data_IF_221444855173
#
_entry.id   IF_221444855173
#
_cell.length_a   1.000
_cell.length_b   1.000
_cell.length_c   1.000
_cell.angle_alpha   90.00
_cell.angle_beta   90.00
_cell.angle_gamma   90.00
#
_symmetry.space_group_name_H-M   'P 1'
#
loop_
_entity.id
_entity.type
_entity.pdbx_description
1 polymer ?
#
# COMPACT_ATOMS: atom_id res chain seq x y z
N UNK A 1 16.47 -17.00 -6.63
CA UNK A 1 15.42 -16.98 -5.57
C UNK A 1 15.26 -16.75 -4.49
N UNK A 2 16.01 -16.90 -3.85
CA UNK A 2 16.05 -16.97 -1.95
C UNK A 2 16.45 -15.29 -1.94
N UNK A 3 17.21 -14.44 -2.17
CA UNK A 3 17.53 -13.55 -2.18
C UNK A 3 16.81 -12.42 -2.75
N UNK A 4 15.75 -12.50 -2.87
CA UNK A 4 14.61 -11.05 -3.12
C UNK A 4 14.00 -11.55 -1.45
N UNK A 5 13.97 -12.44 -1.09
CA UNK A 5 13.33 -12.13 0.46
C UNK A 5 13.85 -11.43 1.54
N UNK A 6 13.31 -10.65 1.76
CA UNK A 6 13.92 -9.79 3.41
C UNK A 6 13.38 -8.91 3.34
N UNK A 7 13.76 -7.99 4.56
CA UNK A 7 13.30 -6.82 4.62
C UNK A 7 13.97 -5.34 4.65
N UNK A 8 15.21 -5.84 4.26
CA UNK A 8 16.23 -4.98 4.14
C UNK A 8 16.61 -4.69 2.47
N UNK A 9 17.03 -3.59 1.98
CA UNK A 9 16.94 -2.20 2.63
C UNK A 9 15.35 -2.16 2.80
N UNK A 10 15.31 -1.07 3.55
CA UNK A 10 14.03 -0.77 3.92
C UNK A 10 13.40 0.93 3.30
N UNK A 11 14.84 1.69 3.05
CA UNK A 11 14.42 2.86 2.44
C UNK A 11 15.37 3.30 1.37
N UNK A 12 14.92 3.87 0.43
CA UNK A 12 15.26 4.25 -0.84
C UNK A 12 16.48 5.13 -0.99
N UNK A 13 17.06 4.57 -1.68
CA UNK A 13 18.27 5.86 -2.05
C UNK A 13 18.52 5.08 -3.39
N UNK A 14 18.93 6.32 -4.32
CA UNK A 14 19.56 5.86 -5.81
C UNK A 14 20.60 5.26 -5.84
N UNK A 15 21.71 5.05 -4.79
CA UNK A 15 22.78 4.26 -5.07
C UNK A 15 22.47 2.92 -4.63
N UNK A 16 21.51 2.50 -4.33
CA UNK A 16 20.97 0.90 -4.54
C UNK A 16 20.99 0.44 -5.53
N UNK A 17 21.70 -0.87 -5.96
CA UNK A 17 22.16 -1.48 -6.95
C UNK A 17 21.74 -3.11 -6.62
N UNK A 18 21.59 -3.64 -8.09
CA UNK A 18 21.40 -5.26 -7.91
C UNK A 18 21.03 -5.64 -7.20
N UNK A 19 20.70 -6.56 -6.06
CA UNK A 19 19.59 -7.66 -5.65
C UNK A 19 19.36 -6.76 -4.54
N UNK A 20 19.73 -5.51 -3.85
CA UNK A 20 19.35 -4.82 -2.68
C UNK A 20 17.80 -4.06 -3.56
N UNK A 21 18.51 -3.07 -4.63
CA UNK A 21 17.65 -2.49 -5.47
C UNK A 21 16.68 -3.03 -5.60
N UNK A 22 16.29 -4.46 -6.69
CA UNK A 22 15.59 -5.16 -6.80
C UNK A 22 14.16 -5.85 -5.42
N UNK A 23 14.60 -5.96 -4.48
CA UNK A 23 14.42 -6.40 -3.53
C UNK A 23 13.53 -5.12 -2.87
N UNK A 24 14.22 -3.82 -2.70
CA UNK A 24 13.43 -2.72 -2.06
C UNK A 24 12.26 -2.88 -3.09
N UNK A 25 12.63 -2.75 -4.39
CA UNK A 25 11.31 -2.42 -5.69
C UNK A 25 10.13 -3.54 -5.19
N UNK A 26 10.73 -4.67 -5.08
CA UNK A 26 9.46 -5.93 -4.98
C UNK A 26 8.73 -5.42 -3.58
N UNK A 27 9.35 -5.25 -2.31
CA UNK A 27 8.65 -4.84 -0.89
C UNK A 27 8.32 -3.34 -1.59
N UNK A 28 8.32 -2.39 -2.01
CA UNK A 28 7.56 -1.66 -2.29
C UNK A 28 5.97 -1.69 -2.79
N UNK A 29 6.44 -2.73 -3.89
CA UNK A 29 5.53 -3.15 -4.71
C UNK A 29 4.13 -3.66 -4.29
N UNK A 30 4.76 -4.90 -3.67
CA UNK A 30 3.76 -6.08 -3.26
C UNK A 30 3.51 -6.09 -1.90
N UNK A 31 4.50 -5.59 -0.97
CA UNK A 31 4.28 -5.59 0.48
C UNK A 31 4.01 -4.32 1.82
N UNK A 32 4.02 -3.24 0.95
CA UNK A 32 4.08 -1.69 1.66
C UNK A 32 2.46 -1.72 2.13
N UNK A 33 2.91 -1.40 3.28
CA UNK A 33 1.29 -0.36 4.05
C UNK A 33 1.70 0.55 4.86
N UNK A 34 2.49 0.67 5.62
CA UNK A 34 2.97 1.66 6.62
C UNK A 34 4.22 2.20 6.35
N UNK A 35 4.68 3.45 5.71
CA UNK A 35 6.41 4.44 5.99
C UNK A 35 6.35 4.67 7.40
N UNK A 36 7.55 4.82 7.29
CA UNK A 36 8.25 6.46 8.75
C UNK A 36 8.03 7.55 8.22
N UNK A 37 7.78 8.40 9.71
CA UNK A 37 8.32 9.63 8.59
C UNK A 37 9.39 9.85 7.63
N UNK A 38 10.53 9.60 7.56
CA UNK A 38 11.13 9.18 6.81
C UNK A 38 11.08 8.41 5.52
N UNK A 39 10.02 8.23 5.48
CA UNK A 39 9.45 7.15 3.65
C UNK A 39 10.48 6.28 4.21
N UNK A 40 10.98 5.45 5.27
CA UNK A 40 11.22 3.80 5.05
C UNK A 40 10.06 3.35 5.28
N UNK A 41 10.03 1.75 4.62
CA UNK A 41 9.05 1.11 4.38
C UNK A 41 8.64 0.07 5.95
N UNK A 42 7.41 0.25 6.85
CA UNK A 42 7.17 -0.59 7.56
C UNK A 42 6.54 -2.08 7.27
N UNK A 43 7.35 -3.31 7.77
CA UNK A 43 6.93 -4.78 7.31
C UNK A 43 6.32 -5.28 8.59
N UNK A 44 6.08 -4.05 9.94
CA UNK A 44 5.91 -5.12 11.28
C UNK A 44 4.23 -4.75 11.29
N UNK A 45 3.92 -3.50 11.32
CA UNK A 45 2.13 -2.96 11.41
C UNK A 45 1.42 -3.44 9.88
N UNK A 46 0.40 -4.41 10.22
CA UNK A 46 -0.55 -4.96 9.69
C UNK A 46 -2.26 -4.37 10.07
N UNK A 47 -1.98 -3.39 10.96
CA UNK A 47 -3.22 -2.82 11.69
C UNK A 47 -4.26 -1.86 10.89
N UNK A 48 -5.19 -1.68 11.09
CA UNK A 48 -5.54 -0.60 10.55
C UNK A 48 -5.52 0.75 10.80
N UNK A 49 -5.31 1.94 10.40
CA UNK A 49 -4.36 3.26 10.38
C UNK A 49 -4.86 3.74 12.09
N UNK A 50 -6.29 3.80 12.28
CA UNK A 50 -6.59 4.29 13.59
C UNK A 50 -5.49 3.30 14.95
N UNK A 51 -5.35 2.53 14.62
CA UNK A 51 -4.65 1.23 15.52
C UNK A 51 -2.91 1.94 15.14
N UNK A 52 -2.55 2.52 14.46
CA UNK A 52 -0.95 2.32 14.40
C UNK A 52 0.00 3.71 15.17
N UNK A 53 1.27 3.57 15.51
CA UNK A 53 1.44 4.27 16.44
C UNK A 53 1.85 5.27 15.27
N UNK A 54 2.02 6.65 16.14
CA UNK A 54 1.99 8.00 15.49
C UNK A 54 3.65 8.25 14.51
N UNK A 55 4.54 6.96 14.64
CA UNK A 55 5.69 7.13 13.90
C UNK A 55 5.68 6.46 13.11
N UNK A 56 4.87 5.89 12.06
CA UNK A 56 4.02 5.59 11.07
C UNK A 56 3.53 6.18 10.36
N UNK A 57 2.96 6.35 9.31
CA UNK A 57 1.59 6.71 8.61
C UNK A 57 0.97 5.47 7.57
N UNK A 58 -0.20 5.28 6.58
CA UNK A 58 -0.12 5.03 5.57
C UNK A 58 0.74 5.30 4.65
N UNK A 59 1.44 4.68 3.59
CA UNK A 59 1.85 5.22 2.46
C UNK A 59 1.24 6.06 1.85
N UNK A 60 0.20 6.28 1.74
CA UNK A 60 -0.72 7.11 0.40
C UNK A 60 -0.93 8.78 1.26
N UNK A 61 -1.00 8.50 2.47
CA UNK A 61 -0.86 9.91 3.62
C UNK A 61 0.45 10.56 3.05
N UNK A 62 1.70 9.73 2.22
CA UNK A 62 2.93 10.96 2.04
C UNK A 62 2.70 11.61 0.85
N UNK A 63 3.19 13.04 1.31
CA UNK A 63 3.00 13.97 0.14
C UNK A 63 4.27 13.30 -1.51
N UNK A 64 3.40 13.26 -2.20
CA UNK A 64 4.48 12.68 -3.73
C UNK A 64 4.61 13.39 -4.62
N UNK A 65 5.20 14.21 -5.02
CA UNK A 65 5.18 15.59 -5.76
C UNK A 65 5.49 15.43 -7.16
N UNK A 66 5.57 14.30 -7.42
CA UNK A 66 5.70 13.05 -9.12
C UNK A 66 4.49 12.42 -8.97
N UNK A 67 3.21 12.59 -8.24
CA UNK A 67 2.10 12.18 -8.38
C UNK A 67 1.22 13.20 -9.07
N UNK A 68 0.28 13.86 -10.02
CA UNK A 68 -0.75 14.74 -10.00
C UNK A 68 -1.75 14.49 -9.59
N UNK A 69 -2.62 15.66 -8.50
CA UNK A 69 -3.86 15.81 -8.40
C UNK A 69 -4.77 14.49 -8.95
N UNK A 70 -4.66 14.96 -10.47
CA UNK A 70 -5.41 14.05 -11.19
C UNK A 70 -5.40 12.56 -11.18
N UNK A 71 -3.99 12.10 -10.90
CA UNK A 71 -3.73 10.74 -11.15
C UNK A 71 -3.96 9.78 -10.02
N UNK A 72 -5.30 8.61 -10.19
CA UNK A 72 -6.05 7.81 -8.90
C UNK A 72 -4.61 6.86 -9.35
N UNK A 73 -4.72 6.55 -8.22
CA UNK A 73 -3.78 5.04 -7.41
C UNK A 73 -5.02 3.83 -7.10
N UNK A 74 -5.04 3.15 -7.60
CA UNK A 74 -5.90 1.98 -7.06
C UNK A 74 -5.06 0.87 -6.79
N UNK A 75 -5.59 0.20 -5.58
CA UNK A 75 -4.82 -0.72 -4.73
C UNK A 75 -5.22 -1.78 -4.03
N UNK A 76 -4.49 -2.87 -3.86
CA UNK A 76 -4.76 -3.90 -3.27
C UNK A 76 -3.92 -4.20 -2.00
N UNK A 77 -3.87 -5.78 -1.81
CA UNK A 77 -2.74 -6.23 -0.52
C UNK A 77 -3.05 -5.69 0.64
N UNK A 78 -3.73 -4.71 0.98
CA UNK A 78 -4.06 -4.80 2.52
C UNK A 78 -5.14 -4.59 3.15
N UNK A 79 -5.84 -5.75 2.86
CA UNK A 79 -7.13 -6.33 3.39
C UNK A 79 -7.27 -5.52 4.83
N UNK A 80 -6.78 -5.18 5.93
CA UNK A 80 -6.82 -4.82 7.29
C UNK A 80 -7.53 -3.34 7.20
N UNK A 81 -7.14 -2.76 5.79
CA UNK A 81 -7.70 -1.19 5.36
C UNK A 81 -9.39 -1.54 5.33
N UNK A 82 -9.81 -2.67 4.80
CA UNK A 82 -11.05 -2.37 4.41
C UNK A 82 -11.38 -1.41 3.79
N UNK A 83 -10.57 -1.14 2.58
CA UNK A 83 -10.96 -0.78 1.45
C UNK A 83 -10.96 1.30 2.08
N UNK A 84 -11.08 1.71 2.95
CA UNK A 84 -10.84 2.89 3.76
C UNK A 84 -9.89 3.56 3.91
N UNK A 85 -9.68 4.30 2.61
CA UNK A 85 -8.35 5.84 2.38
C UNK A 85 -8.83 6.64 2.86
N UNK A 86 -10.36 6.81 2.53
CA UNK A 86 -10.84 8.56 3.25
C UNK A 86 -10.00 9.55 1.89
N UNK A 87 -9.84 8.93 1.10
CA UNK A 87 -9.06 9.74 -0.50
C UNK A 87 -9.51 9.25 -1.77
N UNK A 88 -10.11 10.22 -2.44
CA UNK A 88 -10.66 10.00 -3.55
C UNK A 88 -9.16 9.96 -4.62
N UNK A 89 -8.56 9.97 -4.48
CA UNK A 89 -7.32 9.44 -5.50
C UNK A 89 -6.72 8.37 -4.98
N UNK A 90 -6.59 7.86 -3.89
CA UNK A 90 -6.24 6.75 -3.25
C UNK A 90 -7.00 5.74 -3.11
N UNK A 91 -7.37 4.77 -4.20
CA UNK A 91 -8.48 3.41 -3.81
C UNK A 91 -8.03 2.46 -3.51
N UNK A 92 -8.35 1.86 -2.42
CA UNK A 92 -8.15 0.84 -2.14
C UNK A 92 -9.86 -0.36 -1.96
N UNK A 93 -9.22 -1.66 -3.07
CA UNK A 93 -9.82 -2.68 -3.46
C UNK A 93 -10.11 -3.99 -2.61
N UNK A 94 -8.72 -4.00 -2.30
CA UNK A 94 -8.61 -5.03 -0.82
C UNK A 94 -9.41 -4.92 0.32
N UNK A 95 -10.59 -5.41 0.37
CA UNK A 95 -11.81 -5.82 1.45
C UNK A 95 -11.87 -6.75 1.74
N UNK A 96 -10.90 -7.88 1.81
CA UNK A 96 -10.43 -8.87 2.32
C UNK A 96 -11.63 -10.14 2.29
N UNK A 97 -11.76 -10.11 0.66
CA UNK A 97 -13.16 -11.64 0.68
C UNK A 97 -12.54 -12.77 1.03
N UNK A 98 -11.21 -12.97 1.19
CA UNK A 98 -10.65 -14.53 1.84
C UNK A 98 -10.68 -14.76 2.99
N UNK A 99 -11.17 -13.32 3.47
CA UNK A 99 -11.36 -13.39 5.78
C UNK A 99 -13.09 -13.19 5.66
N UNK A 100 -13.62 -13.84 4.77
CA UNK A 100 -14.83 -13.33 5.28
C UNK A 100 -15.61 -12.23 5.21
N UNK A 101 -14.59 -11.02 4.26
CA UNK A 101 -15.31 -10.08 4.22
C UNK A 101 -15.80 -9.56 2.64
N UNK A 102 -15.57 -9.28 1.73
CA UNK A 102 -16.14 -8.72 0.32
C UNK A 102 -15.00 -8.57 -0.53
N UNK A 103 -15.77 -8.79 -1.67
CA UNK A 103 -14.62 -8.83 -2.90
C UNK A 103 -15.30 -7.31 -3.70
N UNK A 104 -14.25 -5.72 -3.64
CA UNK A 104 -14.78 -4.87 -4.21
C UNK A 104 -13.99 -4.83 -5.63
N UNK A 105 -15.02 -4.01 -6.51
CA UNK A 105 -15.13 -3.71 -7.87
C UNK A 105 -15.20 -2.85 -8.03
N UNK A 106 -14.07 -2.02 -8.70
CA UNK A 106 -14.18 -0.47 -9.37
C UNK A 106 -13.84 -0.06 -10.85
N UNK A 107 -15.64 0.46 -11.20
CA UNK A 107 -15.84 0.92 -12.56
C UNK A 107 -14.75 2.38 -12.80
N UNK A 108 -13.79 2.43 -13.58
CA UNK A 108 -13.25 3.32 -13.99
C UNK A 108 -13.95 4.40 -15.17
N UNK A 109 -15.05 3.73 -15.83
CA UNK A 109 -15.74 5.09 -16.49
C UNK A 109 -16.74 5.69 -15.72
N UNK A 110 -17.27 5.67 -14.57
CA UNK A 110 -17.93 6.25 -13.77
C UNK A 110 -17.91 5.97 -12.35
N UNK A 111 -17.02 5.89 -11.71
CA UNK A 111 -16.33 6.24 -10.53
C UNK A 111 -17.54 5.04 -9.66
N UNK A 112 -18.43 4.08 -9.93
CA UNK A 112 -18.91 3.44 -8.85
C UNK A 112 -18.33 2.23 -8.50
N UNK A 113 -18.58 1.63 -7.31
CA UNK A 113 -17.85 0.29 -6.23
C UNK A 113 -18.69 -0.51 -6.70
N UNK A 114 -19.01 -1.93 -6.74
CA UNK A 114 -19.79 -3.49 -6.62
C UNK A 114 -19.57 -4.13 -5.74
N UNK A 115 -19.80 -4.24 -4.93
CA UNK A 115 -19.18 -5.51 -3.58
C UNK A 115 -20.06 -6.54 -3.21
N UNK A 116 -19.37 -7.75 -3.42
CA UNK A 116 -19.80 -9.06 -3.37
C UNK A 116 -19.57 -9.45 -1.91
N UNK A 117 -20.17 -9.78 -1.28
CA UNK A 117 -20.01 -10.54 0.06
C UNK A 117 -19.44 -11.84 0.15
N UNK A 118 -18.63 -12.13 0.94
CA UNK A 118 -18.19 -13.96 1.06
C UNK A 118 -19.05 -14.73 1.20
#
# INVERSE_FOLDING_TARGET
INTLYGNQPYSWHSKLTGKQRLRFIINAFTRMRYITVHGALDFNAKMQPNLAPATIKPWFEQHNPNLSEQQRVLFGHWASLLGQTNDRQFIALDTGYVWGNALTCFNLTNNTCIVIKA
#
